data_IF_228850143372
#
_entry.id   IF_228850143372
#
_cell.length_a   1.000
_cell.length_b   1.000
_cell.length_c   1.000
_cell.angle_alpha   90.00
_cell.angle_beta   90.00
_cell.angle_gamma   90.00
#
_symmetry.space_group_name_H-M   'P 1'
#
loop_
_entity.id
_entity.type
_entity.pdbx_description
1 polymer ?
#
# COMPACT_ATOMS: atom_id res chain seq x y z
N UNK A 1 0.45 -15.56 2.11
CA UNK A 1 0.47 -14.43 1.52
C UNK A 1 0.36 -12.96 1.21
N UNK A 2 1.04 -12.11 0.87
CA UNK A 2 1.37 -10.88 0.94
C UNK A 2 0.71 -10.16 0.26
N UNK A 3 -0.30 -9.56 0.89
CA UNK A 3 -1.35 -8.46 -0.05
C UNK A 3 -1.42 -6.87 0.39
N UNK A 4 -0.63 -6.44 -0.92
CA UNK A 4 -1.09 -4.95 -1.25
C UNK A 4 -1.76 -4.46 -1.31
N UNK A 5 -2.59 -3.27 -0.14
CA UNK A 5 -4.20 -2.81 -0.61
C UNK A 5 -3.36 -1.08 -0.79
N UNK A 6 -4.02 -0.50 -1.63
CA UNK A 6 -4.17 0.80 -1.46
C UNK A 6 -4.88 1.42 -0.70
N UNK A 7 -4.46 2.81 -0.74
CA UNK A 7 -5.00 3.94 0.51
C UNK A 7 -6.36 4.42 -0.26
N UNK A 8 -5.86 5.40 -1.37
CA UNK A 8 -6.60 6.41 -1.89
C UNK A 8 -7.82 5.73 -2.74
N UNK A 9 -9.26 5.80 -2.68
CA UNK A 9 -10.08 5.23 -3.58
C UNK A 9 -10.65 3.57 -3.60
N UNK A 10 -9.50 2.97 -2.82
CA UNK A 10 -9.53 1.59 -2.44
C UNK A 10 -9.67 1.47 -1.16
N UNK A 11 -8.94 1.96 -0.18
CA UNK A 11 -9.82 1.24 1.42
C UNK A 11 -10.88 2.76 1.60
N UNK A 12 -10.11 4.16 1.14
CA UNK A 12 -11.65 5.01 1.51
C UNK A 12 -12.31 4.72 0.97
N UNK A 13 -12.82 3.98 -0.39
CA UNK A 13 -14.43 3.85 -0.76
C UNK A 13 -14.85 3.20 0.01
N UNK A 14 -14.68 2.21 1.02
CA UNK A 14 -15.96 1.58 1.95
C UNK A 14 -14.75 0.93 3.21
N UNK A 15 -14.21 2.24 3.88
CA UNK A 15 -13.42 1.40 4.74
C UNK A 15 -14.23 0.50 5.86
N UNK A 16 -15.64 0.63 6.34
CA UNK A 16 -16.54 -0.34 7.31
C UNK A 16 -15.84 -1.50 6.40
N UNK A 17 -16.00 -2.03 5.49
CA UNK A 17 -15.76 -3.18 4.71
C UNK A 17 -14.38 -3.91 4.74
N UNK A 18 -13.27 -3.16 4.67
CA UNK A 18 -12.08 -3.22 5.32
C UNK A 18 -11.75 -3.45 6.44
N UNK A 19 -12.08 -2.95 7.76
CA UNK A 19 -11.84 -3.55 8.77
C UNK A 19 -12.24 -4.13 9.56
N UNK A 20 -13.36 -4.56 8.39
CA UNK A 20 -14.41 -6.01 8.99
C UNK A 20 -13.40 -7.17 7.72
N UNK A 21 -12.73 -7.06 6.93
CA UNK A 21 -12.62 -8.35 6.29
C UNK A 21 -10.86 -8.61 6.65
N UNK A 22 -9.80 -7.21 6.78
CA UNK A 22 -8.35 -7.41 7.20
C UNK A 22 -8.09 -8.12 8.51
N UNK A 23 -9.05 -7.98 8.88
CA UNK A 23 -8.93 -9.40 10.18
C UNK A 23 -9.38 -10.64 9.54
N UNK A 24 -9.72 -10.59 9.14
CA UNK A 24 -10.42 -11.92 8.50
C UNK A 24 -9.19 -12.32 7.76
N UNK A 25 -8.72 -11.72 7.05
CA UNK A 25 -7.58 -12.20 6.15
C UNK A 25 -6.07 -12.40 7.18
N UNK A 26 -6.07 -11.66 7.66
CA UNK A 26 -5.01 -11.95 8.84
C UNK A 26 -4.83 -13.33 9.83
N UNK A 27 -6.40 -13.69 10.32
CA UNK A 27 -6.12 -14.84 10.89
C UNK A 27 -6.44 -15.90 10.02
N UNK A 28 -6.32 -15.92 8.81
CA UNK A 28 -6.00 -16.94 7.95
C UNK A 28 -4.00 -17.11 7.57
N UNK A 29 -3.31 -16.19 8.45
CA UNK A 29 -2.01 -16.20 8.45
C UNK A 29 -1.26 -15.54 7.11
N UNK A 30 -2.02 -14.78 6.76
CA UNK A 30 -1.75 -13.49 5.47
C UNK A 30 -1.31 -12.17 6.19
N UNK A 31 -0.46 -11.82 5.31
CA UNK A 31 -0.40 -10.21 5.71
C UNK A 31 -0.50 -9.21 4.38
N UNK A 32 -1.52 -8.21 5.53
CA UNK A 32 -1.62 -7.21 4.54
C UNK A 32 -0.72 -5.79 4.67
N UNK A 33 -0.24 -5.43 3.53
CA UNK A 33 0.31 -4.10 3.65
C UNK A 33 -0.73 -3.08 3.14
N UNK A 34 -0.20 -2.08 4.02
CA UNK A 34 -1.03 -0.67 2.94
C UNK A 34 0.10 -0.36 2.37
N UNK A 35 0.24 0.12 1.50
CA UNK A 35 0.78 0.76 -0.08
C UNK A 35 -0.30 1.67 -1.24
N UNK A 36 0.51 3.08 -0.17
CA UNK A 36 -0.23 4.36 -1.14
C UNK A 36 1.27 4.92 -1.36
N UNK A 37 -0.17 5.69 -2.51
CA UNK A 37 0.68 6.53 -3.45
C UNK A 37 1.28 8.02 -2.78
N UNK A 38 0.83 8.26 -1.38
CA UNK A 38 0.72 9.06 -0.71
C UNK A 38 2.44 9.43 0.07
N UNK A 39 2.74 10.52 0.19
CA UNK A 39 4.16 10.66 1.11
C UNK A 39 4.09 10.48 2.37
N UNK A 40 5.28 10.73 2.85
CA UNK A 40 4.77 10.70 4.44
C UNK A 40 4.71 11.95 5.23
N UNK A 41 4.87 12.74 4.63
CA UNK A 41 3.77 14.23 4.94
C UNK A 41 2.39 14.21 5.37
N UNK A 42 2.06 13.05 3.84
CA UNK A 42 0.55 13.09 3.94
C UNK A 42 0.07 11.49 4.84
N UNK A 43 1.08 11.04 5.99
CA UNK A 43 0.90 9.61 6.33
C UNK A 43 -0.33 9.18 7.94
N UNK A 44 -0.74 10.87 8.44
CA UNK A 44 -1.11 10.83 9.81
C UNK A 44 -2.56 9.83 9.61
N UNK A 45 -3.48 10.31 8.32
CA UNK A 45 -5.10 9.70 8.20
C UNK A 45 -4.63 7.95 7.62
N UNK A 46 -3.53 7.75 7.00
CA UNK A 46 -3.26 6.41 6.64
C UNK A 46 -3.04 5.47 8.08
N UNK A 47 -1.76 5.89 9.11
CA UNK A 47 -1.45 5.86 10.24
C UNK A 47 -2.83 5.44 11.31
N UNK A 48 -3.95 6.34 11.45
CA UNK A 48 -4.50 6.73 12.56
C UNK A 48 -6.08 5.78 12.12
N UNK A 49 -5.89 5.17 10.37
CA UNK A 49 -7.27 4.39 10.40
C UNK A 49 -6.18 3.34 10.02
N UNK A 50 -6.52 2.74 8.61
CA UNK A 50 -5.88 1.52 7.63
C UNK A 50 -4.44 1.33 8.85
N UNK A 51 -3.58 1.95 9.05
CA UNK A 51 -2.54 1.76 10.06
C UNK A 51 -2.78 0.77 11.60
N UNK A 52 -3.48 1.35 12.13
CA UNK A 52 -4.33 0.96 13.18
C UNK A 52 -4.70 -0.82 12.71
N UNK A 53 -5.02 -1.17 12.14
CA UNK A 53 -5.65 -2.49 11.73
C UNK A 53 -4.42 -3.68 11.32
N UNK A 54 -3.29 -3.07 10.32
CA UNK A 54 -2.35 -3.86 9.43
C UNK A 54 -1.22 -3.72 10.17
N UNK A 55 -0.70 -2.55 11.26
CA UNK A 55 0.60 -2.32 11.64
C UNK A 55 1.02 -1.02 11.17
N UNK A 56 1.53 0.06 11.81
CA UNK A 56 2.12 1.20 11.55
C UNK A 56 3.80 0.79 10.19
N UNK A 57 4.07 0.03 11.04
CA UNK A 57 5.15 -0.66 9.97
C UNK A 57 4.74 -1.69 8.85
N UNK A 58 3.56 -2.03 8.60
CA UNK A 58 3.00 -2.11 7.32
C UNK A 58 2.52 -1.37 6.53
N UNK A 59 2.84 -0.01 6.35
CA UNK A 59 2.17 1.13 5.50
C UNK A 59 3.45 1.91 5.19
N UNK A 60 3.57 1.16 3.97
CA UNK A 60 4.44 1.90 2.58
C UNK A 60 3.84 3.24 2.16
N UNK A 61 4.88 3.88 2.35
CA UNK A 61 4.38 5.55 1.44
C UNK A 61 5.26 5.42 0.19
N UNK A 62 4.96 5.36 -0.79
CA UNK A 62 5.51 5.47 -2.26
C UNK A 62 5.92 6.62 -2.77
N UNK A 63 5.71 8.13 -2.52
CA UNK A 63 5.55 9.34 -3.13
C UNK A 63 4.80 9.11 -4.64
N UNK A 64 3.57 8.30 -5.06
CA UNK A 64 3.55 8.06 -6.56
C UNK A 64 4.55 7.01 -6.74
N UNK A 65 5.77 6.91 -6.47
CA UNK A 65 6.85 5.44 -7.01
C UNK A 65 5.83 4.21 -7.05
N UNK A 66 6.01 3.58 -8.10
CA UNK A 66 6.31 2.06 -8.61
C UNK A 66 5.34 1.37 -7.26
N UNK A 67 4.53 0.89 -7.11
CA UNK A 67 4.46 0.46 -5.70
C UNK A 67 5.15 -1.16 -5.65
N UNK A 68 5.08 -2.00 -6.80
CA UNK A 68 5.63 -3.31 -6.94
C UNK A 68 7.29 -3.07 -6.70
N UNK A 69 7.84 -2.21 -7.23
CA UNK A 69 9.39 -1.31 -7.08
C UNK A 69 9.48 -1.09 -5.74
N UNK A 70 8.73 -0.37 -5.34
CA UNK A 70 9.25 0.21 -3.99
C UNK A 70 8.88 -1.27 -2.97
N UNK A 71 7.65 -1.78 -3.07
CA UNK A 71 7.63 -3.15 -1.80
C UNK A 71 8.64 -3.77 -1.96
N UNK A 72 9.71 -4.12 -3.32
CA UNK A 72 10.58 -4.91 -3.58
C UNK A 72 12.32 -4.59 -2.86
N UNK A 73 12.58 -3.20 -2.70
CA UNK A 73 13.28 -2.61 -2.59
C UNK A 73 13.50 -2.57 -1.08
N UNK A 74 12.29 -2.37 -0.34
CA UNK A 74 12.29 -2.68 0.64
C UNK A 74 12.51 -4.43 1.50
N UNK A 75 12.26 -5.47 0.44
CA UNK A 75 12.48 -7.04 0.48
C UNK A 75 11.37 -7.76 0.21
N UNK A 76 10.02 -6.79 0.34
CA UNK A 76 8.51 -7.55 0.38
C UNK A 76 8.27 -8.12 -0.81
N UNK A 77 8.03 -9.24 -1.46
CA UNK A 77 7.69 -9.20 -2.49
C UNK A 77 5.81 -9.43 -2.24
N UNK A 78 4.56 -8.74 -2.76
CA UNK A 78 3.48 -8.54 -3.09
C UNK A 78 3.36 -9.89 -3.99
N UNK A 79 2.43 -10.70 -3.47
CA UNK A 79 1.88 -12.01 -4.20
C UNK A 79 0.15 -11.41 -4.51
N UNK A 80 -0.45 -10.55 -4.11
CA UNK A 80 -1.87 -10.19 -4.55
C UNK A 80 -1.88 -9.04 -4.13
N UNK A 81 -2.62 -7.97 -5.64
CA UNK A 81 -3.15 -6.68 -5.42
C UNK A 81 -3.84 -6.18 -5.35
N UNK A 82 -4.52 -5.04 -4.91
CA UNK A 82 -5.63 -4.08 -4.08
C UNK A 82 -5.53 -2.99 -4.64
N UNK A 83 -6.02 -3.04 -6.13
CA UNK A 83 -5.77 -1.04 -5.92
C UNK A 83 -6.84 -0.71 -7.28
N UNK A 84 -7.62 0.46 -7.15
CA UNK A 84 -8.10 1.15 -7.93
C UNK A 84 -7.72 0.95 -9.39
N UNK A 85 -6.16 1.81 -9.04
CA UNK A 85 -5.31 2.24 -9.88
C UNK A 85 -4.11 1.37 -10.57
N UNK A 86 -4.25 0.67 -11.06
CA UNK A 86 -3.75 -0.83 -11.40
C UNK A 86 -2.23 0.02 -12.32
N UNK A 87 -2.36 0.78 -12.54
CA UNK A 87 -1.01 1.17 -13.41
C UNK A 87 -0.19 2.02 -12.53
N UNK A 88 -0.22 2.27 -11.41
CA UNK A 88 0.81 2.75 -9.88
C UNK A 88 1.43 1.60 -9.60
N UNK A 89 0.74 0.58 -9.75
CA UNK A 89 1.15 -1.10 -9.53
C UNK A 89 2.99 -1.32 -9.39
N UNK A 90 3.20 -1.34 -11.20
CA UNK A 90 3.91 -1.46 -12.01
C UNK A 90 3.98 -0.74 -12.51
N UNK A 91 4.35 0.70 -12.70
CA UNK A 91 4.51 1.89 -13.27
C UNK A 91 5.12 3.36 -12.65
N UNK A 92 4.08 2.98 -11.38
CA UNK A 92 3.90 4.45 -11.05
C UNK A 92 4.47 5.92 -11.66
N UNK A 93 4.97 7.19 -10.88
CA UNK A 93 4.97 8.00 -12.05
C UNK A 93 6.66 8.17 -11.85
N UNK A 94 7.60 7.00 -11.76
CA UNK A 94 9.10 6.89 -11.22
C UNK A 94 9.86 7.77 -12.86
N UNK A 95 9.15 7.28 -14.15
CA UNK A 95 9.74 7.78 -14.67
C UNK A 95 9.50 9.06 -15.76
N UNK A 96 8.31 9.65 -14.97
CA UNK A 96 7.94 10.95 -15.14
C UNK A 96 8.47 12.24 -14.41
N UNK A 97 8.96 11.56 -13.09
CA UNK A 97 9.31 12.22 -11.74
C UNK A 97 10.55 11.99 -11.20
N UNK A 98 11.21 10.44 -11.80
CA UNK A 98 12.65 10.13 -10.93
C UNK A 98 13.68 9.44 -12.11
N UNK A 99 13.38 9.67 -13.21
CA UNK A 99 14.26 9.18 -14.23
C UNK A 99 14.14 7.71 -13.91
N UNK A 100 13.27 6.89 -13.43
CA UNK A 100 12.38 5.45 -13.45
C UNK A 100 13.66 5.19 -11.66
N UNK A 101 14.01 5.92 -11.27
CA UNK A 101 14.33 5.49 -9.74
C UNK A 101 13.68 5.18 -8.71
N UNK A 102 13.76 4.14 -7.66
CA UNK A 102 13.17 4.09 -6.67
C UNK A 102 13.81 4.87 -5.39
N UNK A 103 13.66 5.64 -4.24
CA UNK A 103 13.49 6.42 -3.19
C UNK A 103 13.03 5.67 -2.00
N UNK A 104 13.57 5.36 -1.03
CA UNK A 104 13.27 4.69 0.18
C UNK A 104 12.87 5.84 1.18
#
# INVERSE_FOLDING_TARGET
MNIGLDFDHTYTRDPAMWDMLIPQIQARGHTVYCVTGRTHGESHNVLVTLGKIVGEDHCYFTSKQSKDNYMLANSIKIDVWIDDNPILITSGLDTELNDGKIYL
#
